data_IF_661731751084
#
_entry.id   IF_661731751084
#
_cell.length_a   1.000
_cell.length_b   1.000
_cell.length_c   1.000
_cell.angle_alpha   90.00
_cell.angle_beta   90.00
_cell.angle_gamma   90.00
#
_symmetry.space_group_name_H-M   'P 1'
#
loop_
_entity.id
_entity.type
_entity.pdbx_description
1 polymer ?
#
# COMPACT_ATOMS: atom_id res chain seq x y z
N UNK A 1 15.34 -4.33 13.95
CA UNK A 1 16.48 -5.00 13.72
C UNK A 1 17.84 -4.41 13.64
N UNK A 2 18.31 -3.74 14.30
CA UNK A 2 19.77 -2.96 14.21
C UNK A 2 20.79 -4.04 13.20
N UNK A 3 21.40 -3.33 12.28
CA UNK A 3 22.38 -3.91 11.44
C UNK A 3 23.25 -2.82 11.58
N UNK A 4 24.06 -2.85 12.86
CA UNK A 4 25.40 -2.71 13.11
C UNK A 4 26.32 -3.39 12.45
N UNK A 5 27.52 -3.06 11.38
CA UNK A 5 28.67 -3.59 11.11
C UNK A 5 29.42 -2.85 10.59
N UNK A 6 29.86 -1.74 11.54
CA UNK A 6 31.10 -0.56 10.94
C UNK A 6 32.19 -1.62 10.06
N UNK A 7 32.80 -1.62 8.97
CA UNK A 7 33.86 -2.17 8.35
C UNK A 7 35.01 -0.58 8.17
N UNK A 8 35.56 -0.45 9.31
CA UNK A 8 36.36 0.09 9.70
C UNK A 8 37.77 -0.31 8.23
N UNK A 9 38.03 0.50 7.01
CA UNK A 9 39.27 0.37 6.27
C UNK A 9 40.21 0.78 7.27
N UNK A 10 41.00 -0.42 7.24
CA UNK A 10 42.44 -0.42 8.42
C UNK A 10 43.27 0.11 6.93
N UNK A 11 43.72 1.36 6.73
CA UNK A 11 44.30 1.66 5.83
C UNK A 11 46.01 0.98 6.15
N UNK A 12 46.35 -0.17 5.83
CA UNK A 12 47.68 -0.71 5.78
C UNK A 12 48.65 0.20 5.38
N UNK A 13 49.36 0.91 6.17
CA UNK A 13 50.24 2.43 5.52
C UNK A 13 51.83 1.49 4.36
N UNK A 14 51.80 0.43 4.44
CA UNK A 14 52.76 -0.62 3.96
C UNK A 14 52.39 -0.44 2.55
N UNK A 15 51.69 -0.15 1.72
CA UNK A 15 51.99 -0.41 0.31
C UNK A 15 51.90 1.10 -0.04
N UNK A 16 53.16 1.36 0.22
CA UNK A 16 53.91 2.56 -0.24
C UNK A 16 54.51 2.10 -1.52
N UNK A 17 53.47 2.59 -2.34
CA UNK A 17 53.47 2.51 -3.79
C UNK A 17 54.44 2.04 -4.86
N UNK A 18 54.60 0.46 -5.61
CA UNK A 18 55.60 0.48 -6.48
C UNK A 18 55.08 1.62 -7.53
N UNK A 19 56.03 2.28 -7.77
CA UNK A 19 56.53 3.65 -8.58
C UNK A 19 55.18 2.84 -10.00
N UNK A 20 54.24 3.37 -10.74
CA UNK A 20 53.77 3.20 -12.05
C UNK A 20 54.91 2.76 -12.59
N UNK A 21 54.26 1.88 -13.79
CA UNK A 21 55.23 1.38 -14.65
C UNK A 21 55.45 2.35 -15.61
N UNK A 22 54.53 3.44 -15.72
CA UNK A 22 54.88 4.59 -16.53
C UNK A 22 55.61 5.18 -16.75
N UNK A 23 55.67 6.01 -14.95
CA UNK A 23 56.48 6.54 -14.03
C UNK A 23 57.98 6.37 -13.96
N UNK A 24 58.56 5.09 -14.05
CA UNK A 24 59.02 3.76 -13.82
C UNK A 24 60.34 4.57 -15.08
N UNK A 25 59.15 4.20 -16.27
CA UNK A 25 59.61 4.12 -17.44
C UNK A 25 60.16 5.63 -18.30
N UNK A 26 59.68 6.46 -17.35
CA UNK A 26 60.16 7.75 -17.73
C UNK A 26 61.29 7.94 -17.00
N UNK A 27 60.96 7.69 -15.88
CA UNK A 27 62.30 8.15 -14.85
C UNK A 27 63.67 7.84 -15.22
N UNK A 28 63.57 6.19 -15.51
CA UNK A 28 64.47 5.52 -16.71
C UNK A 28 64.87 6.10 -18.33
N UNK A 29 64.34 7.02 -18.93
CA UNK A 29 64.37 7.48 -20.30
C UNK A 29 65.02 9.12 -19.15
N UNK A 30 64.52 9.41 -18.55
CA UNK A 30 64.98 10.83 -17.85
C UNK A 30 66.96 10.64 -18.05
N UNK A 31 66.72 9.49 -16.79
CA UNK A 31 68.14 9.16 -16.21
C UNK A 31 69.23 8.76 -17.05
N UNK A 32 68.93 7.95 -18.35
CA UNK A 32 69.54 7.87 -19.46
C UNK A 32 70.22 9.27 -20.08
N UNK A 33 69.77 9.97 -19.96
CA UNK A 33 69.72 11.51 -21.02
C UNK A 33 70.67 12.16 -19.84
N UNK A 34 70.83 12.16 -18.88
CA UNK A 34 71.23 12.84 -17.40
C UNK A 34 72.79 12.57 -17.47
N UNK A 35 72.83 10.82 -17.70
CA UNK A 35 73.99 9.81 -17.81
C UNK A 35 75.00 10.65 -19.33
N UNK A 36 74.01 10.68 -20.31
CA UNK A 36 74.73 11.29 -21.40
C UNK A 36 75.45 12.87 -21.37
N UNK A 37 74.13 13.52 -20.90
CA UNK A 37 74.85 15.12 -20.17
C UNK A 37 76.14 14.81 -18.92
N UNK A 38 76.15 14.98 -18.08
CA UNK A 38 77.20 14.35 -17.21
C UNK A 38 78.15 13.50 -18.12
N UNK A 39 78.56 12.61 -18.93
CA UNK A 39 79.60 12.02 -19.98
C UNK A 39 80.32 13.37 -20.84
N UNK A 40 79.03 14.70 -21.05
CA UNK A 40 79.90 15.54 -21.88
C UNK A 40 80.28 16.79 -21.31
N UNK A 41 80.12 17.42 -20.40
CA UNK A 41 79.29 18.53 -19.54
C UNK A 41 79.85 18.04 -18.29
N UNK A 42 79.96 17.44 -17.82
CA UNK A 42 80.60 17.01 -16.29
C UNK A 42 79.14 17.07 -15.31
N UNK A 43 79.33 16.60 -13.64
CA UNK A 43 77.94 16.53 -13.21
C UNK A 43 77.29 18.00 -12.35
N UNK A 44 78.31 18.88 -12.79
CA UNK A 44 77.82 20.09 -12.05
C UNK A 44 77.07 20.92 -13.33
N UNK A 45 76.76 20.12 -14.57
CA UNK A 45 75.39 20.54 -15.49
C UNK A 45 74.21 20.21 -15.49
N UNK A 46 73.87 18.84 -14.12
CA UNK A 46 72.54 18.61 -13.94
C UNK A 46 72.84 18.77 -12.35
N UNK A 47 73.60 18.71 -11.43
CA UNK A 47 73.46 19.31 -10.36
C UNK A 47 72.27 19.90 -9.25
N UNK A 48 71.81 20.83 -9.98
CA UNK A 48 70.84 21.72 -9.52
C UNK A 48 69.39 20.94 -10.06
N UNK A 49 69.58 20.40 -11.42
CA UNK A 49 68.08 20.32 -12.29
C UNK A 49 67.81 18.65 -11.65
N UNK A 50 68.58 18.10 -11.44
CA UNK A 50 68.12 16.63 -10.78
C UNK A 50 67.34 16.49 -9.78
N UNK A 51 67.02 17.29 -8.32
CA UNK A 51 66.48 17.77 -7.46
C UNK A 51 64.77 17.65 -7.97
N UNK A 52 64.93 18.42 -9.03
CA UNK A 52 63.58 19.15 -9.42
C UNK A 52 62.94 18.03 -10.36
N UNK A 53 63.83 16.91 -11.41
CA UNK A 53 63.48 15.74 -11.91
C UNK A 53 62.71 15.10 -11.25
N UNK A 54 63.10 14.66 -9.70
CA UNK A 54 63.30 13.74 -8.54
C UNK A 54 61.88 14.29 -7.95
N UNK A 55 61.73 15.43 -7.82
CA UNK A 55 60.61 15.95 -6.92
C UNK A 55 59.57 15.81 -8.17
N UNK A 56 59.76 16.29 -9.35
CA UNK A 56 58.47 15.81 -10.47
C UNK A 56 58.17 14.70 -10.58
N UNK A 57 59.03 13.36 -10.77
CA UNK A 57 59.00 12.03 -10.59
C UNK A 57 57.67 11.85 -9.87
N UNK A 58 58.53 12.07 -8.56
CA UNK A 58 57.67 11.18 -7.12
C UNK A 58 56.12 12.31 -6.98
N UNK A 59 56.28 13.75 -7.08
CA UNK A 59 54.91 13.82 -7.53
C UNK A 59 53.96 13.28 -8.15
N UNK A 60 54.47 13.04 -9.74
CA UNK A 60 53.68 12.19 -10.85
C UNK A 60 53.05 11.13 -10.37
N UNK A 61 54.18 10.87 -9.57
CA UNK A 61 53.79 8.72 -8.96
C UNK A 61 52.26 8.92 -7.69
N UNK A 62 52.79 9.52 -6.50
CA UNK A 62 52.00 10.46 -5.69
C UNK A 62 50.50 10.41 -7.19
N UNK A 63 49.87 11.69 -7.49
CA UNK A 63 48.87 11.98 -8.12
C UNK A 63 48.71 10.68 -9.19
N UNK A 64 49.34 9.26 -9.43
CA UNK A 64 48.76 8.24 -9.74
C UNK A 64 48.72 7.79 -8.83
N UNK A 65 48.85 7.38 -7.76
CA UNK A 65 48.35 6.77 -6.69
C UNK A 65 46.61 6.90 -5.94
N UNK A 66 46.86 8.23 -6.24
CA UNK A 66 45.85 8.83 -5.56
C UNK A 66 44.63 8.88 -6.85
N UNK A 67 45.04 8.86 -7.90
CA UNK A 67 43.75 8.33 -9.24
C UNK A 67 43.30 6.83 -9.02
N UNK A 68 44.05 6.16 -8.86
CA UNK A 68 43.79 4.50 -9.31
C UNK A 68 43.04 4.20 -7.34
N UNK A 69 43.39 5.12 -6.68
CA UNK A 69 42.61 5.04 -5.40
C UNK A 69 40.68 5.51 -5.39
N UNK A 70 41.02 6.97 -6.48
CA UNK A 70 39.37 7.74 -6.82
C UNK A 70 38.89 6.70 -7.40
N UNK A 71 39.52 6.20 -8.60
CA UNK A 71 39.09 5.32 -9.88
C UNK A 71 38.55 3.94 -9.06
N UNK A 72 39.19 3.76 -8.11
CA UNK A 72 38.36 2.16 -7.35
C UNK A 72 37.04 2.76 -6.22
N UNK A 73 37.41 4.31 -5.54
CA UNK A 73 35.98 4.55 -5.00
C UNK A 73 35.01 4.79 -5.87
N UNK A 74 35.66 5.26 -7.00
CA UNK A 74 34.09 4.85 -8.02
C UNK A 74 33.85 4.15 -8.65
N UNK A 75 34.22 2.69 -9.01
CA UNK A 75 34.02 1.63 -9.34
C UNK A 75 32.85 1.29 -8.15
N UNK A 76 33.48 0.65 -6.95
CA UNK A 76 32.54 0.81 -5.72
C UNK A 76 31.21 1.40 -5.91
N UNK A 77 31.38 2.81 -5.76
CA UNK A 77 30.34 3.83 -5.50
C UNK A 77 29.20 3.26 -6.77
N UNK A 78 29.34 3.13 -8.19
CA UNK A 78 28.81 2.71 -8.98
C UNK A 78 27.99 1.27 -9.00
N UNK A 79 29.02 0.48 -8.67
CA UNK A 79 28.38 -1.03 -7.98
C UNK A 79 27.09 -0.73 -6.90
N UNK A 80 27.50 0.23 -5.84
CA UNK A 80 26.29 0.43 -4.85
C UNK A 80 25.12 1.00 -5.49
N UNK A 81 25.29 1.72 -6.32
CA UNK A 81 23.91 2.93 -7.37
C UNK A 81 23.57 1.59 -7.78
N UNK A 82 23.86 0.79 -8.28
CA UNK A 82 23.54 -0.13 -9.29
C UNK A 82 22.57 -0.99 -8.36
N UNK A 83 23.04 -1.60 -7.30
CA UNK A 83 22.37 -2.58 -6.10
C UNK A 83 20.91 -1.61 -5.59
N UNK A 84 21.38 -0.32 -5.27
CA UNK A 84 20.19 0.71 -4.59
C UNK A 84 18.81 0.73 -6.08
N UNK A 85 19.53 0.89 -7.08
CA UNK A 85 18.56 0.93 -8.22
C UNK A 85 17.52 -0.53 -8.40
N UNK A 86 18.38 -1.63 -8.37
CA UNK A 86 17.97 -3.00 -8.08
C UNK A 86 16.98 -3.12 -6.93
N UNK A 87 16.96 -2.73 -6.06
CA UNK A 87 16.14 -2.86 -4.87
C UNK A 87 15.28 -1.65 -5.11
N UNK A 88 15.44 -0.74 -5.75
CA UNK A 88 14.27 0.55 -5.56
C UNK A 88 12.99 0.16 -6.45
N UNK A 89 13.29 -0.94 -7.61
CA UNK A 89 12.78 -0.89 -8.28
C UNK A 89 11.61 -2.70 -8.23
N UNK A 90 12.44 -3.21 -7.39
CA UNK A 90 11.44 -4.29 -6.61
C UNK A 90 10.77 -3.84 -5.85
N UNK A 91 10.97 -3.09 -4.89
CA UNK A 91 9.99 -2.00 -3.78
C UNK A 91 9.18 -1.56 -4.55
N UNK A 92 9.43 -1.14 -6.04
CA UNK A 92 8.55 -0.06 -6.78
C UNK A 92 7.52 -1.33 -7.12
N UNK A 93 7.67 -2.17 -7.56
CA UNK A 93 6.56 -3.25 -8.41
C UNK A 93 6.07 -4.37 -7.06
N UNK A 94 6.54 -4.41 -6.18
CA UNK A 94 5.93 -5.09 -4.65
C UNK A 94 4.82 -4.25 -3.93
N UNK A 95 4.97 -2.84 -4.21
CA UNK A 95 4.20 -1.66 -3.69
C UNK A 95 3.14 -1.58 -4.94
N UNK A 96 3.25 -1.24 -6.24
CA UNK A 96 2.28 -1.23 -7.14
C UNK A 96 1.25 -2.58 -7.41
N UNK A 97 1.78 -3.95 -6.85
CA UNK A 97 1.57 -5.21 -6.49
C UNK A 97 0.40 -5.55 -5.83
N UNK A 98 0.47 -4.35 -4.11
CA UNK A 98 -0.05 -4.53 -3.14
C UNK A 98 -1.27 -3.39 -3.23
N UNK A 99 -0.92 -2.21 -3.89
CA UNK A 99 -1.82 -1.56 -4.25
C UNK A 99 -2.74 -1.60 -5.26
N UNK A 100 -2.84 -2.69 -6.04
CA UNK A 100 -3.40 -3.33 -6.82
C UNK A 100 -4.72 -4.05 -6.10
N UNK A 101 -4.08 -5.21 -5.21
CA UNK A 101 -5.16 -5.84 -3.71
C UNK A 101 -5.79 -4.98 -3.46
N UNK A 102 -5.38 -3.89 -2.97
CA UNK A 102 -6.16 -3.29 -2.01
C UNK A 102 -7.41 -2.65 -2.60
N UNK A 103 -7.25 -2.07 -3.75
CA UNK A 103 -7.98 -2.03 -4.78
C UNK A 103 -9.33 -2.85 -5.06
N UNK A 104 -8.45 -4.08 -5.09
CA UNK A 104 -9.72 -5.60 -5.46
C UNK A 104 -10.53 -5.54 -4.49
N UNK A 105 -9.81 -5.58 -3.47
CA UNK A 105 -10.35 -5.48 -1.74
C UNK A 105 -11.07 -4.59 -1.54
N UNK A 106 -11.07 -3.69 -1.47
CA UNK A 106 -11.99 -2.21 -1.32
C UNK A 106 -13.26 -2.68 -2.44
N UNK A 107 -13.14 -2.97 -3.72
CA UNK A 107 -14.50 -3.00 -4.55
C UNK A 107 -14.99 -4.63 -3.98
N UNK A 108 -14.58 -5.61 -3.58
CA UNK A 108 -15.12 -6.52 -3.26
C UNK A 108 -15.87 -6.29 -1.47
N UNK A 109 -15.15 -5.14 -1.07
CA UNK A 109 -15.78 -5.05 0.79
C UNK A 109 -17.22 -4.42 0.08
N UNK A 110 -17.07 -2.99 -1.03
CA UNK A 110 -18.25 -2.43 -1.15
C UNK A 110 -19.29 -2.98 -1.68
N UNK A 111 -18.99 -3.71 -2.69
CA UNK A 111 -20.10 -4.91 -3.13
C UNK A 111 -20.83 -5.79 -2.46
N UNK A 112 -19.81 -6.53 -0.85
CA UNK A 112 -20.34 -7.04 -0.10
C UNK A 112 -21.74 -6.15 0.78
N UNK A 113 -20.76 -5.46 1.14
CA UNK A 113 -21.49 -4.03 1.92
C UNK A 113 -23.01 -3.77 1.18
N UNK A 114 -23.03 -3.41 -0.10
CA UNK A 114 -24.10 -3.16 -0.74
C UNK A 114 -24.79 -3.84 -0.67
N UNK A 115 -24.78 -5.51 -1.26
CA UNK A 115 -25.62 -6.48 -1.22
C UNK A 115 -26.21 -6.67 0.38
N UNK A 116 -25.26 -6.33 1.37
CA UNK A 116 -26.03 -6.94 2.72
C UNK A 116 -26.96 -5.55 2.77
N UNK A 117 -27.01 -3.97 2.61
CA UNK A 117 -27.54 -2.96 2.43
C UNK A 117 -28.83 -3.60 1.89
N UNK A 118 -28.64 -4.18 0.81
CA UNK A 118 -30.12 -4.44 -0.04
C UNK A 118 -30.97 -5.30 0.88
N UNK A 119 -30.07 -6.51 1.23
CA UNK A 119 -30.78 -7.48 2.15
C UNK A 119 -31.56 -6.64 3.70
N UNK A 120 -31.22 -5.83 4.00
CA UNK A 120 -31.47 -5.51 4.98
C UNK A 120 -32.71 -4.73 4.64
N UNK A 121 -32.63 -3.73 3.62
CA UNK A 121 -33.83 -3.27 2.93
C UNK A 121 -35.09 -3.99 2.53
N UNK A 122 -34.29 -5.23 2.51
CA UNK A 122 -35.79 -6.01 1.69
C UNK A 122 -36.13 -6.99 2.83
N UNK A 123 -35.75 -6.97 3.87
CA UNK A 123 -36.52 -7.58 5.09
C UNK A 123 -37.49 -6.57 5.72
N UNK A 124 -36.47 -5.31 6.58
CA UNK A 124 -37.53 -4.15 6.87
C UNK A 124 -39.06 -4.10 5.78
N UNK A 125 -38.73 -3.75 4.60
CA UNK A 125 -40.30 -4.08 3.33
C UNK A 125 -41.18 -4.64 3.93
N UNK A 126 -40.12 -6.14 4.07
CA UNK A 126 -41.46 -7.70 4.50
C UNK A 126 -41.80 -7.44 6.01
N UNK A 127 -41.23 -6.89 6.69
CA UNK A 127 -41.68 -6.78 7.99
C UNK A 127 -43.11 -5.76 8.26
N UNK A 128 -42.84 -4.26 7.14
CA UNK A 128 -44.31 -3.34 7.37
C UNK A 128 -45.15 -4.18 6.70
N UNK A 129 -44.86 -4.59 5.40
CA UNK A 129 -46.30 -5.87 4.54
C UNK A 129 -47.18 -6.76 5.82
N UNK A 130 -46.25 -7.19 6.07
CA UNK A 130 -46.62 -8.12 7.32
C UNK A 130 -47.46 -7.38 8.41
N UNK A 131 -46.67 -6.35 9.14
CA UNK A 131 -47.41 -5.77 9.89
C UNK A 131 -48.61 -4.95 9.39
N UNK A 132 -49.01 -4.64 8.03
CA UNK A 132 -49.89 -3.63 7.60
C UNK A 132 -50.93 -5.40 7.57
N UNK A 133 -50.69 -6.12 6.63
CA UNK A 133 -51.59 -7.27 7.18
C UNK A 133 -52.06 -7.88 8.31
N UNK A 134 -51.28 -7.73 9.33
CA UNK A 134 -51.98 -7.99 10.51
C UNK A 134 -53.24 -7.09 10.76
N UNK A 135 -52.27 -5.66 10.85
CA UNK A 135 -53.69 -4.54 11.06
C UNK A 135 -54.65 -4.72 10.60
N UNK A 136 -54.80 -4.69 8.79
CA UNK A 136 -55.97 -5.39 7.74
C UNK A 136 -56.89 -6.73 8.04
N UNK A 137 -56.14 -7.73 9.25
CA UNK A 137 -56.82 -9.07 9.27
C UNK A 137 -57.55 -8.48 10.58
N UNK A 138 -56.97 -7.90 11.75
CA UNK A 138 -57.58 -7.27 12.68
C UNK A 138 -58.67 -6.59 12.66
N UNK A 139 -58.63 -5.37 11.70
CA UNK A 139 -59.59 -4.70 11.43
C UNK A 139 -60.93 -5.60 10.65
N UNK A 140 -60.75 -6.23 10.00
CA UNK A 140 -61.42 -7.21 8.66
C UNK A 140 -62.26 -8.00 10.01
N UNK A 141 -61.80 -8.55 11.27
CA UNK A 141 -62.21 -9.28 12.03
C UNK A 141 -63.03 -8.88 13.16
N UNK A 142 -62.82 -7.25 13.20
CA UNK A 142 -63.71 -6.41 13.73
C UNK A 142 -64.81 -6.12 13.13
N UNK A 143 -64.83 -5.65 11.64
CA UNK A 143 -65.77 -5.80 10.81
C UNK A 143 -66.52 -6.54 10.81
N UNK A 144 -66.11 -8.05 10.78
CA UNK A 144 -67.20 -9.29 10.92
C UNK A 144 -68.01 -9.64 11.66
N UNK A 145 -66.92 -8.95 12.96
CA UNK A 145 -67.91 -9.19 14.02
C UNK A 145 -68.93 -8.32 14.67
N UNK A 146 -69.07 -7.18 14.02
CA UNK A 146 -69.86 -5.97 14.30
C UNK A 146 -71.17 -6.75 13.16
N UNK A 147 -70.91 -7.03 11.93
CA UNK A 147 -71.75 -7.43 10.79
C UNK A 147 -72.74 -8.54 11.28
N UNK A 148 -71.94 -9.52 12.26
CA UNK A 148 -72.58 -10.86 12.59
C UNK A 148 -73.35 -10.02 13.95
N UNK A 149 -73.04 -9.02 15.19
CA UNK A 149 -73.87 -8.60 16.31
C UNK A 149 -75.04 -8.07 15.71
N UNK A 150 -74.69 -6.98 14.54
CA UNK A 150 -76.27 -6.43 13.72
C UNK A 150 -77.63 -7.18 13.16
N UNK A 151 -76.93 -8.27 12.48
CA UNK A 151 -77.80 -9.81 12.31
C UNK A 151 -78.19 -10.13 13.31
N UNK A 152 -77.43 -10.90 14.38
CA UNK A 152 -78.51 -11.47 15.68
C UNK A 152 -79.54 -10.51 16.40
N UNK A 153 -79.10 -8.98 16.56
CA UNK A 153 -79.82 -8.00 17.22
C UNK A 153 -81.09 -7.86 16.43
N UNK A 154 -81.34 -7.70 14.90
CA UNK A 154 -82.39 -7.96 13.63
C UNK A 154 -83.10 -9.22 13.84
N UNK A 155 -82.25 -10.47 13.77
CA UNK A 155 -82.95 -11.82 14.05
C UNK A 155 -84.04 -11.46 15.48
N UNK A 156 -83.11 -10.82 16.97
CA UNK A 156 -83.81 -11.08 17.84
C UNK A 156 -85.35 -9.82 17.63
N UNK A 157 -85.18 -8.67 17.25
CA UNK A 157 -86.20 -8.11 17.05
C UNK A 157 -87.14 -8.40 16.38
N UNK A 158 -87.18 -8.94 14.94
CA UNK A 158 -87.90 -9.59 14.34
C UNK A 158 -88.67 -11.22 15.12
N UNK A 159 -87.89 -11.81 15.73
CA UNK A 159 -89.16 -13.10 16.71
C UNK A 159 -89.79 -12.27 17.93
N UNK A 160 -89.04 -11.25 18.19
CA UNK A 160 -89.92 -10.25 19.10
C UNK A 160 -90.99 -9.77 19.03
N UNK A 161 -90.89 -9.60 17.69
CA UNK A 161 -92.30 -8.95 16.81
C UNK A 161 -93.52 -9.87 16.42
N UNK A 162 -92.75 -11.50 16.17
CA UNK A 162 -93.55 -12.46 15.69
C UNK A 162 -94.19 -12.77 16.82
N UNK A 163 -93.38 -12.63 18.15
CA UNK A 163 -94.43 -13.52 19.60
C UNK A 163 -95.53 -12.20 20.04
N UNK A 164 -95.02 -11.26 19.74
CA UNK A 164 -96.58 -9.62 20.22
C UNK A 164 -97.07 -10.29 19.18
N UNK A 165 -97.36 -10.58 17.69
CA UNK A 165 -98.42 -10.76 16.94
C UNK A 165 -99.29 -11.91 17.45
N UNK A 166 -98.39 -12.66 17.52
CA UNK A 166 -99.35 -14.21 18.20
C UNK A 166 -100.08 -13.81 19.65
N UNK A 167 -99.90 -13.02 20.28
CA UNK A 167 -100.14 -12.45 21.64
C UNK A 167 -101.37 -11.11 21.62
N UNK A 168 -101.16 -10.74 20.72
CA UNK A 168 -102.44 -9.54 19.88
C UNK A 168 -103.78 -10.60 19.75
N UNK A 169 -103.39 -12.10 18.53
CA UNK A 169 -104.66 -12.10 18.30
C UNK A 169 -105.23 -13.30 19.21
N UNK A 170 -104.51 -14.02 20.29
CA UNK A 170 -104.76 -14.52 21.76
C UNK A 170 -105.13 -13.25 22.55
N UNK A 171 -105.42 -12.57 22.64
CA UNK A 171 -106.12 -11.12 23.31
C UNK A 171 -107.36 -10.91 23.43
N UNK A 172 -108.04 -11.51 21.79
CA UNK A 172 -109.23 -10.86 21.60
C UNK A 172 -110.83 -11.83 21.79
N UNK A 173 -110.28 -13.07 22.85
CA UNK A 173 -111.57 -14.07 23.02
C UNK A 173 -111.44 -14.08 24.81
N UNK A 174 -111.70 -13.25 25.47
CA UNK A 174 -112.37 -12.91 26.49
C UNK A 174 -112.94 -11.88 27.23
N UNK A 175 -114.28 -12.06 27.03
CA UNK A 175 -115.47 -12.02 27.68
C UNK A 175 -116.45 -10.32 27.77
N UNK A 176 -117.41 -10.42 27.34
CA UNK A 176 -118.74 -9.90 27.71
C UNK A 176 -118.64 -8.51 28.15
#
# INVERSE_FOLDING_TARGET
MELEDGVVYQDDPGTSAMMSERVSGLANSIYREFEKLIGKYDEDAVKELMPLVVAVLENLDSVFAENQEHEVELELLKEDNEQLITQYEREKALRKHAEEKFMEFEDSQEQEKKDLQNHVGRMEMEERESELKKEFNSLHQRHTEMIHNYMEHVERIKLHQMSVADSSDSGTLGRV
#
